data_IF_862527262607
#
_entry.id   IF_862527262607
#
_cell.length_a   1.000
_cell.length_b   1.000
_cell.length_c   1.000
_cell.angle_alpha   90.00
_cell.angle_beta   90.00
_cell.angle_gamma   90.00
#
_symmetry.space_group_name_H-M   'P 1'
#
loop_
_entity.id
_entity.type
_entity.pdbx_description
1 polymer ?
#
# COMPACT_ATOMS: atom_id res chain seq x y z
N UNK A 1 -11.21 3.37 -9.79
CA UNK A 1 -10.32 4.04 -8.44
C UNK A 1 -10.78 4.36 -7.99
N UNK A 2 -10.82 4.11 -6.67
CA UNK A 2 -11.33 5.18 -5.39
C UNK A 2 -10.43 6.37 -4.35
N UNK A 3 -9.02 6.28 -5.08
CA UNK A 3 -8.46 7.04 -4.28
C UNK A 3 -8.34 8.60 -4.41
N UNK A 4 -8.54 8.49 -6.02
CA UNK A 4 -9.34 9.88 -6.28
C UNK A 4 -10.03 10.53 -5.59
N UNK A 5 -11.56 9.86 -5.19
CA UNK A 5 -12.63 10.46 -4.62
C UNK A 5 -11.90 10.51 -2.89
N UNK A 6 -11.64 9.68 -2.64
CA UNK A 6 -10.54 10.00 -1.12
C UNK A 6 -10.11 10.69 -1.06
N UNK A 7 -9.29 11.45 -1.46
CA UNK A 7 -8.27 12.30 -1.53
C UNK A 7 -8.79 13.57 -1.60
N UNK A 8 -9.73 14.00 -2.01
CA UNK A 8 -10.68 14.68 -2.05
C UNK A 8 -11.57 15.25 -1.55
N UNK A 9 -12.28 13.91 -0.56
CA UNK A 9 -13.07 13.65 0.62
C UNK A 9 -11.89 14.07 2.10
N UNK A 10 -10.61 13.72 1.86
CA UNK A 10 -9.78 13.61 2.50
C UNK A 10 -9.57 15.48 3.39
N UNK A 11 -9.49 16.56 2.23
CA UNK A 11 -9.10 17.28 2.28
C UNK A 11 -10.44 18.23 2.83
N UNK A 12 -11.76 17.82 3.20
CA UNK A 12 -12.65 18.53 3.57
C UNK A 12 -13.94 17.92 4.69
N UNK A 13 -12.73 16.69 5.53
CA UNK A 13 -13.67 16.36 6.33
C UNK A 13 -12.67 15.95 7.06
N UNK A 14 -12.73 15.76 8.62
CA UNK A 14 -11.51 15.80 9.74
C UNK A 14 -11.56 14.30 10.50
N UNK A 15 -12.40 14.14 10.51
CA UNK A 15 -12.87 12.87 11.43
C UNK A 15 -13.01 11.32 10.95
N UNK A 16 -14.22 11.20 9.60
CA UNK A 16 -14.15 9.65 8.89
C UNK A 16 -13.37 9.27 8.54
N UNK A 17 -13.36 7.87 8.69
CA UNK A 17 -12.38 7.04 7.98
C UNK A 17 -12.65 6.65 6.62
N UNK A 18 -11.65 6.87 5.64
CA UNK A 18 -11.35 6.97 4.50
C UNK A 18 -10.93 5.44 3.57
N UNK A 19 -11.77 4.12 3.57
CA UNK A 19 -11.47 3.04 3.37
C UNK A 19 -11.47 2.96 1.96
N UNK A 20 -10.52 2.30 1.13
CA UNK A 20 -10.06 2.38 -0.69
C UNK A 20 -10.18 0.26 -0.50
N UNK A 21 -11.16 0.01 -1.36
CA UNK A 21 -11.08 -1.63 -1.74
C UNK A 21 -9.87 -1.20 -2.99
N UNK A 22 -8.70 -2.19 -2.85
CA UNK A 22 -7.43 -2.49 -3.50
C UNK A 22 -7.38 -3.91 -3.49
N UNK A 23 -7.72 -4.81 -4.87
CA UNK A 23 -6.74 -5.56 -5.19
C UNK A 23 -5.47 -5.90 -5.19
N UNK A 24 -5.21 -7.49 -4.52
CA UNK A 24 -3.98 -7.65 -4.95
C UNK A 24 -3.29 -8.53 -6.15
N UNK A 25 -4.88 -9.07 -6.43
CA UNK A 25 -4.53 -9.80 -7.96
C UNK A 25 -3.86 -9.07 -9.13
N UNK A 26 -4.59 -8.19 -9.28
CA UNK A 26 -4.31 -6.88 -10.56
C UNK A 26 -3.44 -5.76 -10.70
N UNK A 27 -3.23 -4.98 -9.09
CA UNK A 27 -1.82 -4.50 -9.03
C UNK A 27 -0.98 -4.66 -8.67
N UNK A 28 0.39 -3.81 -8.66
CA UNK A 28 1.36 -3.79 -8.28
C UNK A 28 1.72 -3.18 -7.00
N UNK A 29 2.12 -3.99 -5.79
CA UNK A 29 2.17 -3.76 -4.40
C UNK A 29 2.89 -2.48 -4.02
N UNK A 30 3.70 -2.07 -4.99
CA UNK A 30 4.67 -0.99 -5.05
C UNK A 30 4.05 0.59 -4.93
N UNK A 31 2.80 0.15 -6.09
CA UNK A 31 2.08 1.01 -6.49
C UNK A 31 1.09 1.34 -5.11
N UNK A 32 0.12 0.14 -4.66
CA UNK A 32 -0.69 0.43 -3.67
C UNK A 32 -0.33 0.80 -2.29
N UNK A 33 1.50 0.08 -2.23
CA UNK A 33 1.83 0.81 -0.93
C UNK A 33 2.07 2.63 -0.96
N UNK A 34 2.83 3.04 -2.10
CA UNK A 34 1.95 4.51 -2.31
C UNK A 34 1.04 5.41 -2.09
N UNK A 35 0.21 4.47 -3.08
CA UNK A 35 -1.24 5.39 -2.80
C UNK A 35 -1.34 5.16 -1.78
N UNK A 36 -1.70 4.70 -0.61
CA UNK A 36 -2.06 4.28 0.56
C UNK A 36 -1.11 5.52 1.36
N UNK A 37 -0.35 4.84 1.78
CA UNK A 37 0.54 5.94 2.63
C UNK A 37 0.55 7.55 1.95
N UNK A 38 0.39 7.65 0.28
CA UNK A 38 0.02 9.15 0.21
C UNK A 38 -1.08 9.57 0.99
N UNK A 39 -2.58 8.78 0.77
CA UNK A 39 -3.71 8.87 0.91
C UNK A 39 -3.52 9.42 2.86
N UNK A 40 -2.74 8.06 3.24
CA UNK A 40 -2.76 8.31 4.65
C UNK A 40 -1.83 9.64 5.54
N UNK A 41 -0.94 10.08 4.83
CA UNK A 41 -0.60 11.39 4.54
C UNK A 41 -1.19 12.30 4.57
N UNK A 42 -2.12 12.77 3.45
CA UNK A 42 -3.18 13.29 3.15
C UNK A 42 -4.03 13.39 3.85
N UNK A 43 -4.73 12.62 4.34
CA UNK A 43 -5.99 12.42 5.44
C UNK A 43 -5.54 12.62 6.67
N UNK A 44 -4.51 12.61 7.23
CA UNK A 44 -3.91 12.91 8.82
C UNK A 44 -4.26 11.83 9.28
N UNK A 45 -3.84 9.90 8.74
CA UNK A 45 -4.40 9.14 9.75
C UNK A 45 -5.24 8.27 9.23
N UNK A 46 -6.04 8.75 8.28
CA UNK A 46 -7.58 7.95 8.45
C UNK A 46 -7.67 7.10 7.35
N UNK A 47 -6.52 6.61 6.46
CA UNK A 47 -6.50 5.43 5.41
C UNK A 47 -7.04 4.73 5.76
N UNK A 48 -7.59 3.19 5.25
CA UNK A 48 -7.73 2.36 5.27
C UNK A 48 -7.93 1.37 4.35
N UNK A 49 -7.29 0.69 4.02
CA UNK A 49 -7.22 -0.99 2.82
C UNK A 49 -7.97 -1.76 3.38
N UNK A 50 -9.06 -1.95 2.46
CA UNK A 50 -9.70 -3.10 2.32
C UNK A 50 -9.21 -4.02 1.21
N UNK A 51 -8.73 -5.27 1.74
CA UNK A 51 -7.49 -6.29 0.69
C UNK A 51 -8.36 -7.32 0.50
N UNK A 52 -8.19 -7.50 -0.97
CA UNK A 52 -9.55 -8.29 -1.51
C UNK A 52 -8.47 -8.86 -2.96
N UNK A 53 -8.93 -10.42 -3.28
CA UNK A 53 -8.25 -10.98 -4.13
C UNK A 53 -9.07 -10.71 -5.77
N UNK A 54 -9.83 -10.09 -5.91
CA UNK A 54 -11.12 -9.58 -6.92
C UNK A 54 -11.61 -11.53 -7.11
N UNK A 55 -13.11 -11.41 -7.09
CA UNK A 55 -13.65 -12.27 -6.97
C UNK A 55 -14.64 -12.75 -8.44
N UNK A 56 -14.92 -11.88 -9.58
CA UNK A 56 -15.18 -11.80 -10.24
C UNK A 56 -14.07 -12.03 -11.32
N UNK A 57 -14.51 -13.27 -12.21
CA UNK A 57 -13.41 -13.68 -13.13
C UNK A 57 -13.55 -13.08 -14.82
N UNK A 58 -14.51 -12.75 -14.61
CA UNK A 58 -14.29 -11.38 -16.38
C UNK A 58 -13.46 -10.02 -15.72
N UNK A 59 -13.17 -9.93 -14.69
CA UNK A 59 -11.97 -8.54 -14.28
C UNK A 59 -10.63 -9.04 -15.31
N UNK A 60 -10.05 -10.35 -15.10
CA UNK A 60 -8.87 -10.99 -15.80
C UNK A 60 -8.91 -10.70 -17.19
N UNK A 61 -10.07 -10.42 -17.77
CA UNK A 61 -9.95 -10.36 -19.55
C UNK A 61 -9.39 -9.05 -19.83
N UNK A 62 -9.86 -7.82 -18.22
CA UNK A 62 -8.88 -6.25 -18.87
C UNK A 62 -7.90 -6.03 -18.48
N UNK A 63 -7.13 -7.19 -17.79
CA UNK A 63 -5.85 -7.65 -17.52
C UNK A 63 -4.73 -7.81 -18.16
N UNK A 64 -5.02 -8.57 -18.98
CA UNK A 64 -4.32 -9.59 -20.08
C UNK A 64 -4.22 -10.84 -19.82
N UNK A 65 -5.49 -11.04 -18.73
CA UNK A 65 -5.14 -12.51 -18.91
C UNK A 65 -6.71 -13.26 -19.22
N UNK A 66 -6.29 -14.05 -19.93
CA UNK A 66 -7.41 -14.92 -20.63
C UNK A 66 -8.12 -15.28 -19.42
N UNK A 67 -8.00 -16.24 -18.15
CA UNK A 67 -8.75 -16.60 -17.34
C UNK A 67 -8.05 -16.28 -15.83
N UNK A 68 -9.48 -16.29 -15.27
CA UNK A 68 -9.25 -15.93 -13.42
C UNK A 68 -7.65 -16.66 -12.83
N UNK A 69 -6.95 -16.18 -12.13
CA UNK A 69 -5.92 -17.22 -11.02
C UNK A 69 -6.83 -17.85 -10.14
N UNK A 70 -6.34 -19.44 -10.15
CA UNK A 70 -7.21 -20.37 -9.51
C UNK A 70 -7.14 -19.29 -7.99
N UNK A 71 -8.45 -19.64 -7.16
CA UNK A 71 -8.72 -19.10 -5.91
C UNK A 71 -8.04 -19.38 -4.93
N UNK A 72 -7.26 -20.53 -3.97
CA UNK A 72 -6.29 -20.87 -3.22
C UNK A 72 -4.89 -19.90 -3.91
N UNK A 73 -4.27 -19.98 -5.04
CA UNK A 73 -3.17 -19.27 -5.82
C UNK A 73 -3.31 -17.39 -5.39
N UNK A 74 -4.82 -17.20 -5.59
CA UNK A 74 -4.66 -15.68 -5.36
C UNK A 74 -4.65 -15.30 -3.78
N UNK A 75 -5.07 -16.37 -2.62
CA UNK A 75 -4.76 -16.02 -1.25
C UNK A 75 -3.31 -16.39 -1.11
N UNK A 76 -2.74 -17.17 -1.78
CA UNK A 76 -1.33 -17.43 -0.88
C UNK A 76 -0.43 -16.16 -1.76
N UNK A 77 -0.12 -15.39 -3.13
CA UNK A 77 -0.09 -14.43 -3.67
C UNK A 77 -0.74 -13.12 -2.71
N UNK A 78 -1.67 -13.08 -2.25
CA UNK A 78 -2.78 -12.04 -1.47
C UNK A 78 -1.30 -11.88 -0.25
N UNK A 79 -1.31 -12.86 0.17
CA UNK A 79 -0.49 -12.83 1.89
C UNK A 79 1.19 -12.41 1.37
N UNK A 80 1.63 -13.05 0.30
CA UNK A 80 2.96 -12.29 -0.01
C UNK A 80 2.94 -10.28 -0.26
N UNK A 81 1.84 -10.33 -0.95
CA UNK A 81 1.45 -9.18 -1.38
C UNK A 81 1.48 -8.27 -0.15
N UNK A 82 0.44 -9.19 0.80
CA UNK A 82 0.65 -7.99 2.07
C UNK A 82 2.05 -7.57 2.70
N UNK A 83 2.64 -9.09 2.67
CA UNK A 83 3.75 -8.67 3.27
C UNK A 83 4.89 -7.85 2.42
N UNK A 84 4.96 -7.66 1.28
CA UNK A 84 5.68 -6.81 0.32
C UNK A 84 5.37 -5.22 1.14
N UNK A 85 3.81 -5.00 0.49
CA UNK A 85 3.43 -3.83 1.15
C UNK A 85 3.78 -2.97 2.30
N UNK A 86 3.24 -3.68 3.68
CA UNK A 86 3.80 -3.71 4.57
C UNK A 86 5.65 -3.36 5.07
N UNK A 87 6.64 -4.57 4.62
CA UNK A 87 7.69 -3.67 4.45
C UNK A 87 7.91 -2.60 3.52
N UNK A 88 7.33 -2.56 2.69
CA UNK A 88 7.52 -1.07 2.21
C UNK A 88 7.23 0.08 2.56
N UNK A 89 6.16 -0.16 3.65
CA UNK A 89 5.75 1.21 4.73
C UNK A 89 6.97 1.22 5.46
N UNK A 90 7.45 -0.22 6.01
CA UNK A 90 8.76 0.36 6.83
C UNK A 90 10.01 0.75 6.34
N UNK A 91 9.91 1.09 5.07
CA UNK A 91 11.12 1.51 4.49
C UNK A 91 12.02 2.97 5.20
N UNK A 92 11.21 3.76 5.51
CA UNK A 92 11.69 4.74 6.89
C UNK A 92 11.42 4.86 7.68
N UNK A 93 12.31 4.73 9.01
CA UNK A 93 12.02 5.21 10.32
C UNK A 93 10.84 6.18 10.45
N UNK A 94 9.94 5.86 11.59
CA UNK A 94 9.01 7.28 12.53
C UNK A 94 9.33 8.69 12.10
N UNK A 95 10.84 8.96 12.73
CA UNK A 95 11.90 10.13 12.70
C UNK A 95 12.55 10.17 11.40
N UNK A 96 12.69 9.60 10.75
CA UNK A 96 13.82 9.62 9.62
C UNK A 96 13.76 11.04 8.71
N UNK A 97 12.79 11.87 8.86
CA UNK A 97 12.88 13.15 8.22
C UNK A 97 13.21 14.16 9.63
N UNK A 98 14.61 14.32 9.29
CA UNK A 98 15.10 15.56 10.46
C UNK A 98 15.04 16.67 9.53
N UNK A 99 14.95 17.33 8.86
CA UNK A 99 14.75 18.37 7.42
C UNK A 99 15.53 19.80 8.37
N UNK A 100 16.70 19.14 8.39
CA UNK A 100 17.80 19.98 9.00
C UNK A 100 18.63 21.23 7.87
N UNK A 101 18.39 22.38 7.68
CA UNK A 101 18.84 23.12 6.92
C UNK A 101 20.04 23.41 7.75
N UNK A 102 20.11 23.78 8.60
CA UNK A 102 21.61 23.98 8.61
C UNK A 102 22.80 22.96 8.47
N UNK A 103 22.73 21.73 8.63
CA UNK A 103 23.67 20.51 8.11
C UNK A 103 22.96 19.89 6.60
N UNK A 104 22.22 20.56 5.87
CA UNK A 104 21.59 19.90 4.58
C UNK A 104 20.81 19.12 4.52
N UNK A 105 20.81 18.36 5.72
CA UNK A 105 20.23 16.42 6.07
C UNK A 105 18.89 16.33 5.83
N UNK A 106 18.21 16.61 4.59
CA UNK A 106 16.65 15.99 4.67
C UNK A 106 16.03 14.74 5.86
N UNK A 107 16.65 13.99 5.23
CA UNK A 107 16.63 12.73 6.07
C UNK A 107 17.85 12.13 6.55
N UNK A 108 17.60 11.71 8.01
CA UNK A 108 18.98 10.42 8.05
C UNK A 108 19.03 9.05 7.04
N UNK A 109 19.88 8.96 6.79
CA UNK A 109 19.99 7.86 6.03
C UNK A 109 20.24 6.81 6.75
N UNK A 110 20.79 6.42 8.14
CA UNK A 110 20.50 5.12 8.76
C UNK A 110 18.93 4.82 9.12
N UNK A 111 18.30 5.82 9.09
CA UNK A 111 16.96 5.28 8.99
C UNK A 111 16.19 4.92 8.24
N UNK A 112 16.68 4.70 6.48
CA UNK A 112 16.31 4.24 5.35
C UNK A 112 16.40 2.27 5.21
N UNK A 113 15.60 1.85 4.99
CA UNK A 113 15.75 -0.03 4.81
C UNK A 113 15.22 0.04 3.85
N UNK A 114 16.00 -0.87 2.86
CA UNK A 114 15.81 -1.64 1.56
C UNK A 114 14.73 -2.90 1.84
N UNK A 115 13.50 -3.13 1.11
CA UNK A 115 12.96 -4.14 1.56
C UNK A 115 13.87 -5.82 0.88
N UNK A 116 13.95 -5.08 -0.15
CA UNK A 116 14.54 -6.04 -1.01
C UNK A 116 14.14 -7.31 -1.33
N UNK A 117 13.24 -7.61 -1.39
CA UNK A 117 11.84 -8.83 -1.13
C UNK A 117 12.14 -9.15 -2.66
N UNK A 118 12.07 -10.96 -2.10
CA UNK A 118 12.48 -11.96 -3.56
C UNK A 118 11.09 -13.39 -3.02
N UNK A 119 10.05 -13.36 -3.48
CA UNK A 119 9.07 -14.66 -2.65
C UNK A 119 9.13 -15.22 -4.15
N UNK A 120 8.04 -16.06 -4.27
CA UNK A 120 7.48 -17.33 -5.30
C UNK A 120 6.45 -16.04 -5.90
N UNK A 121 5.67 -15.33 -5.25
CA UNK A 121 5.23 -14.67 -7.03
C UNK A 121 5.56 -13.19 -7.37
N UNK A 122 6.18 -12.51 -6.34
CA UNK A 122 6.50 -11.11 -6.37
C UNK A 122 8.00 -10.97 -6.32
N UNK A 123 8.58 -10.07 -6.90
CA UNK A 123 10.02 -9.25 -6.71
C UNK A 123 10.17 -8.13 -6.53
N UNK A 124 10.65 -7.17 -5.15
CA UNK A 124 9.99 -5.79 -5.31
C UNK A 124 11.37 -5.41 -4.46
N UNK A 125 12.26 -4.88 -4.59
CA UNK A 125 13.60 -3.99 -3.73
C UNK A 125 13.04 -2.90 -2.90
N UNK A 126 12.24 -2.06 -3.33
CA UNK A 126 12.15 -1.33 -2.93
C UNK A 126 13.61 0.09 -2.38
N UNK A 127 13.70 0.97 -1.84
CA UNK A 127 13.05 1.56 -1.14
C UNK A 127 10.63 2.19 -1.39
N UNK A 128 10.49 2.22 -0.81
CA UNK A 128 9.19 2.89 -0.87
C UNK A 128 9.76 4.37 -0.76
N UNK A 129 9.57 5.71 -1.63
CA UNK A 129 9.89 6.78 -2.15
C UNK A 129 8.28 7.65 -1.47
N UNK A 130 8.14 7.35 -0.52
CA UNK A 130 7.72 8.47 0.58
C UNK A 130 7.66 8.12 1.89
N UNK A 131 7.15 8.67 2.77
CA UNK A 131 7.85 8.89 4.23
C UNK A 131 6.39 7.48 4.82
N UNK A 132 7.08 7.02 5.82
CA UNK A 132 6.20 6.09 6.62
C UNK A 132 4.69 6.44 6.76
N UNK A 133 3.66 5.97 6.81
CA UNK A 133 2.07 6.63 7.07
C UNK A 133 2.18 6.52 8.07
N UNK A 134 1.58 7.95 8.58
CA UNK A 134 0.93 8.47 9.75
C UNK A 134 0.71 7.42 11.16
N UNK A 135 0.27 6.83 10.42
CA UNK A 135 -0.59 5.00 11.18
C UNK A 135 0.35 4.31 11.27
N UNK A 136 1.95 4.46 11.12
CA UNK A 136 2.42 3.45 11.39
C UNK A 136 2.42 2.34 9.56
N UNK A 137 1.13 1.69 10.04
CA UNK A 137 0.34 1.19 8.50
C UNK A 137 -0.95 1.55 8.59
N UNK A 138 -1.81 1.79 7.58
CA UNK A 138 -3.17 2.26 7.42
C UNK A 138 -3.83 0.92 7.81
N UNK A 139 -5.20 1.23 8.55
CA UNK A 139 -6.07 0.00 8.84
C UNK A 139 -6.47 -0.60 7.70
N UNK A 140 -5.96 -2.30 7.99
CA UNK A 140 -6.40 -3.21 6.97
C UNK A 140 -7.38 -4.01 7.33
N UNK A 141 -7.85 -3.91 6.21
CA UNK A 141 -9.61 -4.42 6.43
C UNK A 141 -9.35 -6.16 5.46
N UNK A 142 -10.31 -7.04 5.65
CA UNK A 142 -10.56 -7.78 4.75
C UNK A 142 -11.91 -8.33 4.59
N UNK A 143 -12.73 -8.53 3.43
CA UNK A 143 -14.10 -8.91 3.53
C UNK A 143 -14.03 -9.85 2.84
N UNK A 144 -13.40 -10.99 2.87
CA UNK A 144 -13.53 -12.59 2.16
C UNK A 144 -14.64 -13.18 2.96
N UNK A 145 -15.62 -13.76 2.73
CA UNK A 145 -16.21 -14.50 2.88
C UNK A 145 -15.92 -16.06 1.96
N UNK A 146 -15.58 -16.98 2.61
CA UNK A 146 -14.66 -17.97 1.60
C UNK A 146 -16.02 -18.89 1.59
#
# INVERSE_FOLDING_TARGET
EPFTLLSALAAVTDHIGLVATASTTFDAPYHIARRFASLDHISGGRAGWNIVTTSNPDAALNFGLDEHVEHDERYHRAREFYDVVTGLWDSFADDAFIRDAESGLYFDPSKLHVLDHKGEHLSVRGPLNIARPVQGWPVIVQAGAS
#
